data_IF_934867965621
#
_entry.id   IF_934867965621
#
_cell.length_a   1.000
_cell.length_b   1.000
_cell.length_c   1.000
_cell.angle_alpha   90.00
_cell.angle_beta   90.00
_cell.angle_gamma   90.00
#
_symmetry.space_group_name_H-M   'P 1'
#
loop_
_entity.id
_entity.type
_entity.pdbx_description
1 polymer ?
#
# COMPACT_ATOMS: atom_id res chain seq x y z
N UNK A 1 -0.85 -72.86 -40.67
CA UNK A 1 0.05 -72.09 -40.41
C UNK A 1 -0.59 -70.59 -40.97
N UNK A 2 -1.18 -69.77 -40.12
CA UNK A 2 -2.19 -68.31 -40.08
C UNK A 2 -1.15 -67.24 -39.72
N UNK A 3 -0.45 -66.35 -40.26
CA UNK A 3 0.09 -65.35 -39.32
C UNK A 3 -0.94 -64.22 -39.47
N UNK A 4 -0.20 -63.54 -38.04
CA UNK A 4 -0.69 -62.94 -37.03
C UNK A 4 -1.08 -61.32 -37.17
N UNK A 5 -1.42 -60.75 -37.60
CA UNK A 5 -1.01 -59.32 -37.63
C UNK A 5 -1.93 -58.22 -36.33
N UNK A 6 -1.13 -58.14 -35.69
CA UNK A 6 -0.88 -56.77 -34.25
C UNK A 6 -1.54 -55.36 -35.15
N UNK A 7 -2.58 -54.89 -34.64
CA UNK A 7 -2.70 -53.28 -35.17
C UNK A 7 -2.66 -53.06 -34.01
N UNK A 8 -1.84 -52.25 -33.16
CA UNK A 8 -2.02 -51.75 -32.44
C UNK A 8 -2.42 -49.96 -32.10
N UNK A 9 -3.55 -49.88 -31.40
CA UNK A 9 -4.15 -48.82 -31.48
C UNK A 9 -3.63 -47.96 -30.44
N UNK A 10 -3.02 -46.39 -30.88
CA UNK A 10 -2.29 -45.92 -29.24
C UNK A 10 -3.40 -44.90 -28.84
N UNK A 11 -4.21 -44.95 -28.16
CA UNK A 11 -4.86 -43.95 -27.73
C UNK A 11 -4.15 -43.47 -27.13
N UNK A 12 -4.15 -41.59 -27.65
CA UNK A 12 -3.82 -40.44 -27.78
C UNK A 12 -4.78 -40.02 -26.20
N UNK A 13 -4.40 -39.91 -25.46
CA UNK A 13 -5.15 -39.23 -24.28
C UNK A 13 -4.24 -37.82 -24.27
N UNK A 14 -5.59 -37.06 -25.06
CA UNK A 14 -4.97 -35.47 -24.63
C UNK A 14 -5.58 -34.64 -23.57
N UNK A 15 -4.49 -34.94 -22.76
CA UNK A 15 -4.39 -33.75 -21.12
C UNK A 15 -5.14 -32.56 -21.62
N UNK A 16 -6.11 -32.33 -21.14
CA UNK A 16 -6.21 -31.12 -21.15
C UNK A 16 -4.80 -30.23 -20.69
N UNK A 17 -4.45 -29.42 -21.08
CA UNK A 17 -3.42 -28.23 -20.52
C UNK A 17 -4.40 -27.73 -19.99
N UNK A 18 -4.37 -27.89 -18.46
CA UNK A 18 -4.23 -27.07 -17.62
C UNK A 18 -3.07 -25.83 -17.95
N UNK A 19 -3.62 -24.81 -17.86
CA UNK A 19 -2.49 -23.70 -17.93
C UNK A 19 -2.16 -23.79 -16.69
N UNK A 20 -1.12 -24.09 -16.44
CA UNK A 20 -0.36 -24.37 -14.39
C UNK A 20 -0.25 -23.13 -14.24
N UNK A 21 -1.29 -22.04 -13.72
CA UNK A 21 -0.90 -20.58 -13.25
C UNK A 21 0.64 -20.24 -13.17
N UNK A 22 1.07 -19.63 -14.12
CA UNK A 22 2.57 -19.52 -13.62
C UNK A 22 1.93 -18.84 -11.93
N UNK A 23 3.00 -19.63 -11.27
CA UNK A 23 3.50 -19.22 -9.89
C UNK A 23 4.79 -18.34 -10.18
N UNK A 24 4.41 -17.09 -10.47
CA UNK A 24 5.32 -16.13 -11.23
C UNK A 24 5.99 -15.74 -9.66
N UNK A 25 6.97 -16.05 -9.32
CA UNK A 25 7.78 -15.60 -7.72
C UNK A 25 8.49 -14.30 -8.23
N UNK A 26 8.40 -14.10 -7.19
CA UNK A 26 9.40 -12.43 -6.93
C UNK A 26 10.64 -13.05 -7.94
N UNK A 27 10.70 -11.51 -9.35
CA UNK A 27 11.17 -11.16 -10.37
C UNK A 27 13.10 -11.18 -9.45
N UNK A 28 13.76 -12.03 -10.33
CA UNK A 28 15.16 -12.24 -9.76
C UNK A 28 15.92 -10.50 -9.14
N UNK A 29 15.38 -9.59 -10.21
CA UNK A 29 16.14 -7.87 -9.98
C UNK A 29 15.52 -7.53 -8.36
N UNK A 30 14.33 -8.13 -8.09
CA UNK A 30 13.52 -7.47 -6.82
C UNK A 30 14.12 -8.83 -5.64
N UNK A 31 15.00 -9.77 -5.89
CA UNK A 31 14.95 -10.16 -4.54
C UNK A 31 15.49 -10.52 -3.43
N UNK A 32 16.72 -8.78 -3.27
CA UNK A 32 17.14 -8.12 -2.20
C UNK A 32 16.45 -7.55 -1.67
N UNK A 33 15.26 -6.44 -2.49
CA UNK A 33 14.32 -6.32 -1.70
C UNK A 33 13.28 -6.77 -1.45
N UNK A 34 12.80 -7.72 -1.31
CA UNK A 34 12.06 -8.43 -0.79
C UNK A 34 12.76 -9.47 0.16
N UNK A 35 13.95 -9.67 0.26
CA UNK A 35 14.87 -10.20 1.62
C UNK A 35 15.81 -9.40 2.67
N UNK A 36 14.95 -7.68 2.68
CA UNK A 36 16.12 -7.14 3.18
C UNK A 36 16.16 -6.81 4.68
N UNK A 37 17.73 -7.31 5.44
CA UNK A 37 17.44 -6.48 6.70
C UNK A 37 16.70 -5.69 7.32
N UNK A 38 16.86 -5.66 8.07
CA UNK A 38 15.67 -4.23 9.30
C UNK A 38 16.04 -3.90 10.13
N UNK A 39 15.55 -2.29 10.04
CA UNK A 39 15.99 -1.85 10.89
C UNK A 39 14.52 -1.78 11.69
N UNK A 40 14.38 -1.30 13.26
CA UNK A 40 12.91 -0.98 13.90
C UNK A 40 12.94 0.39 14.23
N UNK A 41 11.76 0.73 13.71
CA UNK A 41 11.39 2.32 13.86
C UNK A 41 10.84 2.34 15.30
N UNK A 42 9.80 1.75 15.45
CA UNK A 42 8.32 1.86 16.70
C UNK A 42 7.86 0.43 16.74
N UNK A 43 7.04 0.77 17.71
CA UNK A 43 5.89 -0.26 17.78
C UNK A 43 4.42 0.55 18.22
N UNK A 44 3.70 0.14 17.24
CA UNK A 44 2.29 0.67 17.70
C UNK A 44 1.44 -0.71 18.50
N UNK A 45 0.51 -0.11 19.65
CA UNK A 45 -0.45 -0.88 20.70
C UNK A 45 -1.96 -0.22 20.52
N UNK A 46 -2.49 -1.30 20.35
CA UNK A 46 -4.03 -1.27 19.90
C UNK A 46 -4.67 -2.02 21.19
N UNK A 47 -4.85 -1.10 22.64
CA UNK A 47 -6.24 -2.32 23.37
C UNK A 47 -7.52 -2.17 22.80
N UNK A 48 -7.82 -3.37 22.14
CA UNK A 48 -8.79 -3.32 21.53
C UNK A 48 -10.44 -3.47 22.91
N UNK A 49 -10.68 -2.46 23.49
CA UNK A 49 -11.84 -2.19 23.97
C UNK A 49 -12.00 -1.07 24.27
N UNK A 50 -13.65 -0.33 24.51
CA UNK A 50 -14.03 1.12 24.19
C UNK A 50 -13.12 1.81 25.54
N UNK A 51 -12.72 2.72 25.06
CA UNK A 51 -11.87 3.82 25.60
C UNK A 51 -10.28 3.12 26.08
N UNK A 52 -9.89 2.13 25.38
CA UNK A 52 -8.95 1.44 25.26
C UNK A 52 -7.35 2.57 24.47
N UNK A 53 -5.96 2.45 25.29
CA UNK A 53 -5.36 3.18 24.71
C UNK A 53 -4.76 2.87 23.36
N UNK A 54 -4.54 3.83 22.47
CA UNK A 54 -3.89 3.68 21.37
C UNK A 54 -2.37 4.40 21.44
N UNK A 55 -1.04 3.31 21.41
CA UNK A 55 0.06 4.28 21.84
C UNK A 55 0.96 4.23 21.13
N UNK A 56 2.13 4.45 20.78
CA UNK A 56 3.22 4.39 20.15
C UNK A 56 4.52 4.29 21.18
N UNK A 57 5.76 3.53 20.79
CA UNK A 57 7.05 3.46 22.00
C UNK A 57 8.18 3.36 20.44
N UNK A 58 8.83 4.26 20.42
CA UNK A 58 10.21 4.22 19.44
C UNK A 58 11.22 3.33 20.24
N UNK A 59 11.63 3.69 21.98
CA UNK A 59 12.59 3.20 22.59
C UNK A 59 12.24 1.70 23.27
N UNK A 60 11.72 0.76 22.49
CA UNK A 60 11.72 -0.44 22.77
C UNK A 60 10.60 -0.47 24.32
N UNK A 61 9.38 -0.13 24.26
CA UNK A 61 8.76 -0.30 24.97
C UNK A 61 9.15 0.73 26.93
N UNK A 62 10.58 1.33 26.29
CA UNK A 62 10.62 2.66 27.70
C UNK A 62 9.78 3.34 28.12
N UNK A 63 9.04 4.16 26.70
CA UNK A 63 8.67 5.24 26.94
C UNK A 63 6.97 5.14 25.69
N UNK A 64 6.50 5.26 26.04
CA UNK A 64 4.33 5.00 25.26
C UNK A 64 3.79 6.60 25.47
N UNK A 65 4.17 6.83 24.26
CA UNK A 65 3.33 8.21 23.53
C UNK A 65 1.63 7.75 23.52
N UNK A 66 0.98 8.56 24.25
CA UNK A 66 -0.78 7.99 24.03
C UNK A 66 -0.51 8.97 22.35
N UNK A 67 -1.57 7.97 21.70
CA UNK A 67 -1.75 8.95 20.31
C UNK A 67 -3.62 8.80 20.01
N UNK A 68 -3.96 8.14 20.89
CA UNK A 68 -5.94 8.21 20.84
C UNK A 68 -6.37 6.92 21.64
N UNK A 69 -7.60 6.97 21.11
CA UNK A 69 -8.28 5.87 22.09
C UNK A 69 -9.12 4.53 20.97
N UNK A 70 -9.60 3.71 21.21
CA UNK A 70 -10.79 2.72 20.50
C UNK A 70 -11.64 3.37 20.88
N UNK A 71 -12.94 3.52 19.85
CA UNK A 71 -14.07 4.54 20.75
C UNK A 71 -14.91 3.17 20.23
N UNK A 72 -14.79 2.04 19.03
CA UNK A 72 -15.34 0.85 19.30
C UNK A 72 -14.69 -0.05 18.98
N UNK A 73 -14.47 -1.35 19.60
CA UNK A 73 -13.74 -2.43 19.35
C UNK A 73 -14.34 -3.67 18.59
N UNK A 74 -13.72 -4.44 17.79
CA UNK A 74 -14.21 -5.44 16.72
C UNK A 74 -14.01 -6.57 17.49
N UNK A 75 -14.81 -7.41 17.39
CA UNK A 75 -14.93 -8.65 17.81
C UNK A 75 -14.71 -9.81 16.20
N UNK A 76 -14.62 -8.97 15.29
CA UNK A 76 -14.69 -9.77 13.98
C UNK A 76 -13.97 -9.24 12.77
N UNK A 77 -13.91 -10.57 12.13
CA UNK A 77 -13.49 -10.25 10.67
C UNK A 77 -14.13 -10.66 9.36
N UNK A 78 -13.57 -9.25 8.37
CA UNK A 78 -14.61 -9.43 7.08
C UNK A 78 -13.58 -10.90 6.33
N UNK A 79 -14.30 -11.61 6.03
CA UNK A 79 -13.72 -12.64 5.11
C UNK A 79 -13.66 -12.54 3.78
N UNK A 80 -14.40 -11.37 2.82
CA UNK A 80 -14.22 -10.84 1.97
C UNK A 80 -13.12 -9.55 2.07
N UNK A 81 -11.93 -9.60 2.22
CA UNK A 81 -11.32 -8.42 2.21
C UNK A 81 -11.57 -8.05 0.65
N UNK A 82 -10.46 -6.85 0.52
CA UNK A 82 -10.44 -6.22 -1.12
C UNK A 82 -9.17 -7.37 -1.94
N UNK A 83 -9.52 -7.29 -3.29
CA UNK A 83 -8.74 -8.22 -4.00
C UNK A 83 -7.46 -8.28 -3.72
N UNK A 84 -6.67 -7.54 -3.67
CA UNK A 84 -5.06 -7.27 -3.79
C UNK A 84 -4.92 -7.88 -2.13
N UNK A 85 -5.38 -7.33 -1.11
CA UNK A 85 -5.22 -8.60 0.09
C UNK A 85 -4.59 -9.92 0.10
N UNK A 86 -4.86 -10.62 -0.97
CA UNK A 86 -4.59 -12.46 -1.23
C UNK A 86 -3.28 -12.10 -1.23
N UNK A 87 -2.28 -10.84 -1.91
CA UNK A 87 -0.72 -10.91 -1.69
C UNK A 87 0.00 -10.31 -0.56
N UNK A 88 -0.71 -10.73 0.74
CA UNK A 88 0.01 -10.22 1.64
C UNK A 88 0.21 -11.68 2.35
N UNK A 89 0.96 -11.65 3.66
CA UNK A 89 1.02 -13.06 4.27
C UNK A 89 0.01 -12.82 5.89
N UNK A 90 -0.35 -13.94 6.23
CA UNK A 90 -1.06 -13.55 7.47
C UNK A 90 -0.32 -13.20 8.73
N UNK A 91 -0.83 -12.83 9.62
CA UNK A 91 -0.18 -12.00 11.03
C UNK A 91 0.81 -10.73 10.24
N UNK A 92 0.09 -9.54 9.15
CA UNK A 92 1.15 -8.68 9.05
C UNK A 92 0.25 -7.59 8.76
N UNK A 93 0.46 -6.16 7.91
CA UNK A 93 -0.26 -5.62 7.72
C UNK A 93 -0.26 -5.38 6.27
N UNK A 94 -1.80 -5.31 5.45
CA UNK A 94 -2.33 -5.70 4.14
C UNK A 94 -2.45 -4.15 3.61
N UNK A 95 -2.74 -3.30 4.45
CA UNK A 95 -2.76 -2.19 3.69
C UNK A 95 -2.75 -0.42 4.46
N UNK A 96 -1.81 0.51 4.03
CA UNK A 96 -1.93 1.72 4.63
C UNK A 96 -2.16 2.78 4.51
N UNK A 97 -2.95 3.59 5.10
CA UNK A 97 -3.78 4.92 4.23
C UNK A 97 -4.03 5.85 5.91
N UNK A 98 -3.62 6.64 5.18
CA UNK A 98 -4.27 8.04 5.49
C UNK A 98 -5.50 8.03 6.09
N UNK A 99 -6.36 7.10 5.90
CA UNK A 99 -7.74 6.88 5.95
C UNK A 99 -8.62 5.40 6.56
N UNK A 100 -7.42 4.30 6.64
CA UNK A 100 -7.39 3.08 6.91
C UNK A 100 -5.88 2.48 7.04
N UNK A 101 -6.32 1.62 8.85
CA UNK A 101 -5.05 0.45 8.46
C UNK A 101 -5.70 -1.02 8.21
N UNK A 102 -5.91 -1.85 7.35
CA UNK A 102 -6.46 -2.95 7.17
C UNK A 102 -4.91 -4.21 7.59
N UNK A 103 -5.48 -4.96 8.47
CA UNK A 103 -5.29 -6.04 9.45
C UNK A 103 -5.03 -7.58 8.27
N UNK A 104 -3.80 -8.39 8.10
CA UNK A 104 -4.68 -9.67 7.64
C UNK A 104 -4.65 -10.86 8.46
N UNK A 105 -5.68 -11.69 8.98
CA UNK A 105 -5.42 -12.63 9.96
C UNK A 105 -5.17 -13.99 9.24
N UNK A 106 -5.46 -14.36 7.66
CA UNK A 106 -5.67 -15.35 7.38
C UNK A 106 -6.74 -14.79 5.97
N UNK A 107 -7.06 -16.06 5.23
CA UNK A 107 -7.14 -16.24 3.65
C UNK A 107 -8.33 -16.82 3.35
N UNK A 108 -9.48 -16.37 2.60
CA UNK A 108 -10.74 -16.96 2.45
C UNK A 108 -10.55 -18.01 1.99
N UNK A 109 -10.59 -19.55 1.74
CA UNK A 109 -10.52 -20.38 0.33
C UNK A 109 -10.68 -20.57 -0.51
N UNK A 110 -12.63 -19.73 -0.66
CA UNK A 110 -13.35 -19.59 -1.98
C UNK A 110 -12.94 -18.88 -2.87
N UNK A 111 -12.47 -17.26 -2.17
CA UNK A 111 -11.89 -16.46 -2.92
C UNK A 111 -10.43 -16.00 -3.43
N UNK A 112 -9.95 -16.68 -2.23
CA UNK A 112 -8.30 -16.60 -2.02
C UNK A 112 -8.55 -15.05 -1.42
N UNK A 113 -9.07 -14.43 -1.06
CA UNK A 113 -8.97 -13.04 -1.00
C UNK A 113 -8.75 -13.01 1.22
N UNK A 114 -7.61 -11.78 1.86
CA UNK A 114 -7.64 -11.52 2.85
C UNK A 114 -8.87 -11.62 3.69
N UNK A 115 -8.84 -12.50 5.02
CA UNK A 115 -9.72 -12.04 5.75
C UNK A 115 -8.70 -11.37 7.01
N UNK A 116 -9.58 -10.27 6.91
CA UNK A 116 -8.86 -8.80 7.27
C UNK A 116 -9.82 -8.45 8.74
N UNK A 117 -9.67 -7.49 9.63
CA UNK A 117 -10.17 -6.43 10.34
C UNK A 117 -9.24 -5.19 9.98
N UNK A 118 -9.76 -4.01 10.42
CA UNK A 118 -9.26 -2.44 10.14
C UNK A 118 -9.12 -1.97 11.52
N UNK A 119 -8.13 -0.75 11.64
CA UNK A 119 -8.79 0.12 12.25
C UNK A 119 -9.03 1.43 11.28
N UNK A 120 -9.95 2.34 11.72
CA UNK A 120 -10.34 3.36 11.14
C UNK A 120 -10.35 4.53 11.85
N UNK A 121 -10.33 5.71 11.32
CA UNK A 121 -9.71 6.65 11.97
C UNK A 121 -11.37 7.70 12.72
N UNK A 122 -11.59 8.65 13.37
CA UNK A 122 -12.77 8.96 13.58
C UNK A 122 -13.77 9.54 12.26
N UNK A 123 -13.15 10.37 11.36
CA UNK A 123 -14.24 10.42 9.93
C UNK A 123 -14.98 9.00 9.57
N UNK A 124 -14.27 8.05 9.95
CA UNK A 124 -15.12 6.21 9.42
C UNK A 124 -15.89 6.36 10.29
N UNK A 125 -16.58 6.76 11.31
CA UNK A 125 -17.67 7.06 12.20
C UNK A 125 -18.79 7.28 11.59
N UNK A 126 -18.81 8.26 10.47
CA UNK A 126 -19.37 9.02 9.65
C UNK A 126 -19.00 8.88 8.40
N UNK A 127 -19.00 7.82 7.97
CA UNK A 127 -18.63 7.81 6.28
C UNK A 127 -19.46 8.87 5.07
N UNK A 128 -19.04 9.49 4.78
CA UNK A 128 -19.62 10.62 3.60
C UNK A 128 -20.66 9.60 2.74
N UNK A 129 -22.20 9.83 2.38
CA UNK A 129 -23.08 8.65 1.73
C UNK A 129 -22.11 7.89 0.24
N UNK A 130 -21.49 8.68 -0.46
CA UNK A 130 -21.03 7.80 -1.58
C UNK A 130 -19.95 7.66 -1.31
N UNK A 131 -19.24 6.57 -0.17
CA UNK A 131 -17.48 6.69 -0.31
C UNK A 131 -17.62 5.34 -0.89
N UNK A 132 -16.55 6.08 -2.08
CA UNK A 132 -16.35 4.48 -2.57
C UNK A 132 -14.44 4.00 -2.27
N UNK A 133 -14.10 4.15 -1.41
CA UNK A 133 -13.00 3.04 -0.58
C UNK A 133 -13.36 1.65 -0.30
N UNK A 134 -12.90 1.20 0.27
CA UNK A 134 -12.96 -0.16 1.16
C UNK A 134 -13.40 0.27 2.60
N UNK A 135 -14.75 -0.24 3.25
CA UNK A 135 -15.08 -0.23 4.75
C UNK A 135 -15.60 -1.31 4.83
N UNK A 136 -15.49 -1.79 6.26
CA UNK A 136 -16.17 -3.08 6.78
C UNK A 136 -16.30 -2.43 8.10
N UNK A 137 -17.42 -2.14 8.42
CA UNK A 137 -18.26 -1.48 9.87
C UNK A 137 -18.41 -2.90 10.43
N UNK A 138 -18.41 -3.75 10.35
CA UNK A 138 -18.38 -4.78 10.85
C UNK A 138 -17.70 -6.09 12.14
N UNK A 139 -16.22 -5.21 11.41
CA UNK A 139 -15.13 -5.88 11.39
C UNK A 139 -14.08 -4.80 11.75
N UNK A 140 -13.94 -3.70 12.55
CA UNK A 140 -13.51 -2.44 12.28
C UNK A 140 -13.16 -1.65 14.22
N UNK A 141 -12.00 -1.77 14.63
CA UNK A 141 -11.62 -0.83 15.84
C UNK A 141 -11.87 0.49 14.88
N UNK A 142 -12.93 1.29 15.84
CA UNK A 142 -13.04 2.68 15.32
C UNK A 142 -12.21 3.38 16.59
N UNK A 143 -11.44 4.58 16.09
CA UNK A 143 -10.50 5.21 17.01
C UNK A 143 -11.23 6.88 17.33
N UNK A 144 -10.70 7.23 17.99
CA UNK A 144 -10.53 9.12 18.13
C UNK A 144 -9.88 9.83 17.17
N UNK A 145 -8.59 9.07 16.74
CA UNK A 145 -7.71 9.51 15.88
C UNK A 145 -8.21 10.15 14.68
N UNK A 146 -7.65 11.35 14.30
CA UNK A 146 -7.67 12.23 12.80
C UNK A 146 -7.24 11.36 11.75
N UNK A 147 -8.23 11.39 10.42
CA UNK A 147 -7.37 10.48 9.13
C UNK A 147 -6.53 11.58 9.15
N UNK A 148 -5.74 11.33 8.23
CA UNK A 148 -4.25 12.00 8.09
C UNK A 148 -3.34 12.29 9.72
N UNK A 149 -3.70 11.95 10.16
CA UNK A 149 -2.75 12.30 11.78
C UNK A 149 -2.35 10.83 12.32
N UNK A 150 -1.35 11.02 13.52
CA UNK A 150 -0.57 9.73 14.24
C UNK A 150 -0.55 8.74 13.34
N UNK A 151 -0.91 7.28 13.61
CA UNK A 151 -1.15 6.17 12.75
C UNK A 151 -1.54 6.20 11.63
N UNK A 152 -2.27 7.39 10.77
CA UNK A 152 -3.13 7.35 9.91
C UNK A 152 -2.55 8.15 8.78
N UNK A 153 -0.99 7.99 8.44
CA UNK A 153 0.12 9.26 7.55
C UNK A 153 0.10 9.97 8.68
N UNK A 154 0.21 10.45 10.11
CA UNK A 154 0.61 11.45 10.70
C UNK A 154 2.23 11.49 11.33
N UNK A 155 3.19 10.71 10.43
CA UNK A 155 4.60 9.84 10.99
C UNK A 155 4.39 8.34 11.33
N UNK A 156 3.16 8.14 12.03
CA UNK A 156 3.47 6.79 12.67
C UNK A 156 2.96 5.54 12.17
N UNK A 157 2.25 5.61 10.78
CA UNK A 157 1.92 4.95 10.13
C UNK A 157 2.62 3.44 9.79
N UNK A 158 2.00 2.41 9.79
CA UNK A 158 3.10 1.04 9.76
C UNK A 158 3.21 0.49 8.31
N UNK A 159 3.98 0.05 7.70
CA UNK A 159 4.27 -0.23 6.27
C UNK A 159 3.65 -1.83 6.21
N UNK A 160 3.15 -1.84 4.55
CA UNK A 160 2.58 -3.02 4.50
C UNK A 160 3.83 -4.66 4.56
N UNK A 161 3.24 -5.29 5.27
CA UNK A 161 4.18 -6.48 5.35
C UNK A 161 4.80 -6.37 6.76
N UNK A 162 4.69 -4.93 7.50
CA UNK A 162 5.14 -5.17 8.81
C UNK A 162 3.83 -6.33 9.77
N UNK A 163 4.96 -6.60 10.41
CA UNK A 163 4.41 -8.25 11.19
C UNK A 163 3.06 -7.63 13.05
N UNK A 164 2.18 -8.15 12.66
CA UNK A 164 0.84 -7.69 14.15
C UNK A 164 0.90 -9.01 15.34
N UNK A 165 1.02 -8.83 15.99
CA UNK A 165 0.74 -9.60 17.18
C UNK A 165 -0.30 -9.36 17.80
N UNK A 166 -0.91 -10.15 19.03
CA UNK A 166 -1.81 -9.89 19.89
C UNK A 166 -1.25 -10.68 20.96
N UNK A 167 -1.90 -9.83 22.71
CA UNK A 167 -1.47 -10.78 24.02
C UNK A 167 -3.03 -10.11 24.45
N UNK A 168 -3.59 -11.19 25.51
CA UNK A 168 -4.26 -11.12 26.29
C UNK A 168 -3.77 -11.29 27.99
N UNK A 169 -4.14 -10.04 28.66
CA UNK A 169 -3.01 -9.72 29.77
C UNK A 169 -2.17 -10.03 30.05
N UNK A 170 -1.03 -10.18 29.06
CA UNK A 170 0.56 -10.80 29.61
C UNK A 170 1.15 -10.35 28.69
N UNK A 171 2.37 -9.66 28.84
CA UNK A 171 3.76 -9.70 27.89
C UNK A 171 4.18 -10.14 26.65
N UNK A 172 3.46 -11.80 27.11
CA UNK A 172 3.39 -12.64 25.59
C UNK A 172 2.94 -11.81 24.53
N UNK A 173 3.51 -11.88 23.53
CA UNK A 173 3.05 -11.11 22.25
C UNK A 173 2.77 -13.19 21.33
N UNK A 174 1.57 -13.04 21.17
CA UNK A 174 1.29 -14.00 20.24
C UNK A 174 0.76 -14.22 19.02
N UNK A 175 1.74 -14.35 17.56
CA UNK A 175 1.22 -14.65 16.44
C UNK A 175 -0.30 -14.28 16.10
N UNK A 176 -0.27 -13.61 15.08
CA UNK A 176 -1.86 -14.08 14.63
C UNK A 176 -1.80 -14.84 13.59
N UNK A 177 -2.53 -15.81 13.15
CA UNK A 177 -2.51 -17.25 12.74
C UNK A 177 -4.11 -16.86 11.20
N UNK A 178 -4.53 -17.87 10.94
CA UNK A 178 -5.15 -17.61 9.73
C UNK A 178 -6.73 -18.14 10.22
N UNK A 179 -6.72 -18.57 11.33
CA UNK A 179 -8.20 -18.73 12.62
C UNK A 179 -8.44 -17.97 13.09
N UNK A 180 -7.28 -16.56 13.36
CA UNK A 180 -7.78 -15.85 14.52
C UNK A 180 -8.66 -14.68 13.79
N UNK A 181 -9.52 -14.32 15.36
CA UNK A 181 -10.78 -13.39 15.14
C UNK A 181 -9.99 -12.68 16.59
N UNK A 182 -10.72 -11.18 16.47
CA UNK A 182 -10.44 -10.28 17.57
C UNK A 182 -11.08 -10.60 18.16
N UNK A 183 -10.77 -10.53 19.84
CA UNK A 183 -11.78 -10.11 21.12
C UNK A 183 -11.60 -9.22 21.90
N UNK A 184 -12.26 -8.82 22.45
CA UNK A 184 -12.79 -7.59 23.26
C UNK A 184 -11.50 -8.22 24.67
N UNK A 185 -10.68 -6.86 24.77
CA UNK A 185 -9.77 -7.07 25.55
C UNK A 185 -7.91 -7.69 25.25
N UNK A 186 -8.12 -7.96 23.93
CA UNK A 186 -7.08 -8.21 23.16
C UNK A 186 -6.38 -6.67 22.57
N UNK A 187 -4.36 -7.19 23.08
CA UNK A 187 -4.02 -6.28 22.61
C UNK A 187 -2.90 -5.94 21.85
N UNK A 188 -3.31 -5.60 20.65
CA UNK A 188 -2.31 -5.92 18.82
C UNK A 188 -1.35 -4.86 19.46
N UNK A 189 -0.05 -5.49 18.96
CA UNK A 189 1.00 -5.12 18.30
C UNK A 189 1.38 -4.73 17.62
N UNK A 190 1.94 -3.64 16.46
CA UNK A 190 2.32 -3.55 15.40
C UNK A 190 3.99 -3.33 15.32
N UNK A 191 4.55 -4.08 14.96
CA UNK A 191 6.34 -4.35 14.76
C UNK A 191 6.53 -3.39 13.41
N UNK A 192 6.63 -2.15 13.96
CA UNK A 192 7.02 -0.97 12.76
C UNK A 192 8.77 -1.36 12.45
N UNK A 193 8.55 -1.87 11.26
CA UNK A 193 10.17 -2.05 10.72
C UNK A 193 10.24 -1.71 9.25
N UNK A 194 11.43 -1.05 8.75
CA UNK A 194 11.72 -1.02 7.34
C UNK A 194 13.00 -1.57 6.99
N UNK A 195 13.35 -1.34 5.96
CA UNK A 195 14.73 -1.87 5.26
C UNK A 195 15.87 -1.07 5.56
N UNK A 196 16.79 -1.39 6.38
CA UNK A 196 18.31 -1.27 6.51
C UNK A 196 19.14 0.11 5.18
N UNK A 197 18.57 -1.06 4.14
CA UNK A 197 18.93 -0.57 3.15
C UNK A 197 18.10 0.63 2.07
N UNK A 198 17.99 1.72 2.83
CA UNK A 198 16.67 2.34 2.00
C UNK A 198 16.83 3.59 1.23
N UNK A 199 16.57 3.85 0.09
CA UNK A 199 16.57 4.38 -1.05
C UNK A 199 16.03 5.68 -0.74
N UNK A 200 17.05 6.24 -1.67
CA UNK A 200 16.48 8.15 -1.70
C UNK A 200 15.18 8.21 -2.90
N UNK A 201 15.27 7.78 -4.08
CA UNK A 201 14.26 7.89 -5.04
C UNK A 201 14.12 6.55 -5.57
N UNK A 202 12.68 6.40 -6.13
CA UNK A 202 12.31 5.28 -7.05
C UNK A 202 11.56 6.63 -8.11
N UNK A 203 12.06 6.29 -9.61
CA UNK A 203 11.48 6.66 -10.47
C UNK A 203 11.13 6.44 -11.61
N UNK A 204 10.22 6.95 -12.46
CA UNK A 204 9.05 5.93 -13.31
C UNK A 204 9.11 6.87 -14.55
N UNK A 205 9.90 6.72 -15.40
CA UNK A 205 9.76 6.97 -16.80
C UNK A 205 7.91 6.93 -17.60
N UNK A 206 7.11 7.97 -17.65
CA UNK A 206 5.56 7.95 -17.58
C UNK A 206 5.62 7.54 -19.41
N UNK A 207 5.88 6.38 -19.68
CA UNK A 207 5.66 6.49 -21.12
C UNK A 207 5.47 4.64 -21.38
N UNK A 208 4.96 4.32 -22.34
CA UNK A 208 5.16 2.48 -22.40
C UNK A 208 6.83 2.39 -22.63
N UNK A 209 7.01 0.85 -21.71
CA UNK A 209 8.69 0.69 -22.23
C UNK A 209 9.38 1.61 -21.34
N UNK A 210 8.79 2.63 -20.44
CA UNK A 210 9.76 3.38 -19.41
C UNK A 210 10.05 2.97 -18.48
N UNK A 211 11.43 2.88 -17.84
CA UNK A 211 12.40 2.12 -16.86
C UNK A 211 11.65 2.91 -15.76
N UNK A 212 11.57 2.13 -14.48
CA UNK A 212 11.46 2.09 -13.49
C UNK A 212 12.38 2.01 -12.30
N UNK A 213 13.67 3.26 -12.23
CA UNK A 213 14.80 3.19 -11.36
C UNK A 213 14.87 3.18 -10.06
N UNK A 214 15.25 2.42 -9.10
CA UNK A 214 15.63 2.85 -7.46
C UNK A 214 16.73 3.57 -7.42
N UNK A 215 17.07 4.02 -6.79
CA UNK A 215 18.54 4.86 -6.36
C UNK A 215 18.74 4.61 -5.06
N UNK A 216 19.98 4.35 -4.73
CA UNK A 216 20.19 4.26 -2.84
C UNK A 216 21.22 5.32 -2.73
N UNK A 217 21.68 5.98 -1.58
CA UNK A 217 22.86 6.55 -1.08
C UNK A 217 23.68 6.20 -1.55
N UNK A 218 24.96 7.10 -2.18
CA UNK A 218 26.19 6.63 -2.69
C UNK A 218 26.03 6.69 -4.12
N UNK A 219 24.97 6.67 -4.84
CA UNK A 219 24.58 6.65 -6.03
C UNK A 219 24.65 5.59 -6.73
N UNK A 220 24.60 4.31 -5.92
CA UNK A 220 23.80 3.19 -6.89
C UNK A 220 22.60 2.97 -7.35
N UNK A 221 22.50 2.99 -8.30
CA UNK A 221 20.98 2.54 -9.16
C UNK A 221 20.68 1.24 -9.34
N UNK A 222 19.62 0.61 -10.06
CA UNK A 222 19.21 -0.43 -10.20
C UNK A 222 17.61 -0.26 -11.00
N UNK A 223 17.23 -0.76 -11.95
CA UNK A 223 16.19 -0.95 -12.84
C UNK A 223 15.34 -2.02 -12.05
N UNK A 224 14.06 -1.82 -11.60
CA UNK A 224 13.23 -2.47 -10.91
C UNK A 224 11.68 -3.09 -11.68
N UNK A 225 11.92 -2.61 -13.06
CA UNK A 225 10.77 -2.64 -13.94
C UNK A 225 10.41 -1.96 -15.24
N UNK A 226 9.43 -1.79 -15.25
CA UNK A 226 8.83 -1.29 -16.69
C UNK A 226 7.56 -0.34 -16.39
N UNK A 227 7.37 0.75 -17.10
CA UNK A 227 5.88 1.33 -17.07
C UNK A 227 5.22 0.99 -18.38
N UNK A 228 4.03 -0.36 -18.34
CA UNK A 228 3.85 -0.63 -19.29
C UNK A 228 1.63 -0.38 -19.43
N UNK A 229 1.82 1.17 -18.68
CA UNK A 229 0.91 1.89 -19.23
C UNK A 229 1.00 3.51 -18.24
N UNK A 230 1.60 4.74 -19.20
CA UNK A 230 1.75 5.77 -18.41
C UNK A 230 0.12 6.23 -17.79
N UNK A 231 0.38 6.97 -16.89
CA UNK A 231 -0.93 7.99 -16.41
C UNK A 231 -0.58 9.40 -17.26
N UNK A 232 -1.78 9.82 -17.49
CA UNK A 232 -2.08 10.73 -18.08
C UNK A 232 -2.84 11.53 -17.55
N UNK A 233 -4.20 10.89 -16.24
CA UNK A 233 -5.26 11.77 -15.86
C UNK A 233 -5.45 11.78 -14.30
N UNK A 234 -6.23 12.37 -13.86
CA UNK A 234 -6.50 12.27 -12.34
C UNK A 234 -7.99 12.27 -12.12
N UNK A 235 -8.14 11.13 -11.01
CA UNK A 235 -9.00 10.48 -10.43
C UNK A 235 -9.79 11.01 -9.30
N UNK A 236 -10.94 10.50 -8.81
CA UNK A 236 -11.50 10.96 -6.98
C UNK A 236 -11.16 9.11 -6.16
N UNK A 237 -9.94 9.54 -5.45
CA UNK A 237 -9.55 8.80 -4.36
C UNK A 237 -9.94 9.11 -3.08
N UNK A 238 -11.04 9.05 -2.30
CA UNK A 238 -11.47 9.41 -1.22
C UNK A 238 -10.62 9.31 0.11
N UNK A 239 -9.59 8.98 0.12
CA UNK A 239 -8.66 8.97 1.16
C UNK A 239 -7.71 10.35 0.96
N UNK A 240 -7.21 11.19 -0.50
CA UNK A 240 -7.15 12.23 -0.88
C UNK A 240 -6.97 13.54 -0.06
N UNK A 241 -8.65 13.65 0.08
CA UNK A 241 -8.96 14.25 0.86
C UNK A 241 -8.09 14.76 2.53
N UNK A 242 -7.83 13.84 2.70
CA UNK A 242 -6.53 13.91 4.14
C UNK A 242 -5.27 13.81 3.57
N UNK A 243 -4.66 13.88 2.63
CA UNK A 243 -3.37 14.13 2.02
C UNK A 243 -2.86 15.65 1.04
N UNK A 244 -2.25 16.00 1.30
CA UNK A 244 -1.49 17.43 0.37
C UNK A 244 -0.72 16.66 -0.97
N UNK A 245 -1.19 17.80 -1.31
CA UNK A 245 -0.21 17.92 -2.99
C UNK A 245 0.50 16.74 -3.23
N UNK A 246 1.16 16.15 -4.05
CA UNK A 246 2.28 15.13 -3.97
C UNK A 246 2.93 14.13 -2.91
N UNK A 247 2.05 13.83 -2.11
CA UNK A 247 1.96 12.86 -0.95
C UNK A 247 1.52 12.32 -1.15
N UNK A 248 2.04 10.77 -0.84
CA UNK A 248 1.47 9.06 -0.18
C UNK A 248 0.44 9.34 0.39
N UNK A 249 -0.60 9.15 -0.01
CA UNK A 249 -1.83 8.73 0.76
C UNK A 249 -2.28 7.50 1.46
N UNK A 250 -1.56 6.20 0.46
CA UNK A 250 -2.23 4.60 0.62
C UNK A 250 -0.56 4.22 -0.53
N UNK A 251 -0.61 2.89 0.82
CA UNK A 251 0.09 1.56 -0.02
C UNK A 251 -0.75 0.63 0.56
N UNK A 252 -0.70 -0.43 -0.29
CA UNK A 252 -1.33 -1.74 0.39
C UNK A 252 -1.19 -2.79 -1.32
N UNK A 253 -0.67 -4.20 -1.17
CA UNK A 253 0.01 -4.89 -1.98
C UNK A 253 -0.40 -5.04 -3.78
N UNK A 254 -1.15 -3.86 -4.30
CA UNK A 254 -1.78 -3.69 -5.57
C UNK A 254 -1.71 -1.97 -6.03
N UNK A 255 -1.90 -0.98 -5.03
CA UNK A 255 -1.73 0.38 -4.97
C UNK A 255 -0.38 0.69 -4.41
N UNK A 256 0.09 2.04 -5.10
CA UNK A 256 0.24 3.20 -4.58
C UNK A 256 -0.16 4.62 -4.90
N UNK A 257 -1.02 5.64 -3.91
CA UNK A 257 -2.08 6.22 -4.17
C UNK A 257 -1.62 7.56 -3.77
N UNK A 258 -1.46 8.65 -5.04
CA UNK A 258 -0.95 9.80 -4.92
C UNK A 258 -1.43 11.05 -4.60
N UNK A 259 -1.60 11.38 -3.88
CA UNK A 259 -2.47 12.85 -4.01
C UNK A 259 -1.90 13.76 -4.69
N UNK A 260 -3.08 14.55 -5.84
CA UNK A 260 -2.44 15.55 -6.58
C UNK A 260 -3.52 16.81 -5.83
N UNK A 261 -4.83 16.54 -5.25
CA UNK A 261 -5.43 17.98 -4.70
C UNK A 261 -5.07 18.49 -3.07
N UNK A 262 -5.12 19.45 -2.82
CA UNK A 262 -4.60 20.26 -1.31
C UNK A 262 -5.07 19.71 -0.04
N UNK A 263 -4.97 19.74 0.86
CA UNK A 263 -5.70 19.26 2.32
C UNK A 263 -7.47 19.41 1.74
N UNK A 264 -8.24 18.82 2.36
CA UNK A 264 -9.73 18.98 2.17
C UNK A 264 -10.51 18.92 0.67
N UNK A 265 -9.18 18.74 0.15
CA UNK A 265 -9.91 18.59 -1.84
C UNK A 265 -10.04 16.89 -1.93
N UNK A 266 -10.10 16.76 -3.20
CA UNK A 266 -10.31 15.12 -3.75
C UNK A 266 -9.55 15.27 -5.00
N UNK A 267 -8.38 14.31 -5.17
CA UNK A 267 -7.70 14.38 -6.37
C UNK A 267 -6.58 13.83 -6.23
N UNK A 268 -6.41 12.65 -7.18
CA UNK A 268 -4.89 11.88 -7.17
C UNK A 268 -4.90 10.89 -8.42
N UNK A 269 -4.12 10.13 -8.55
CA UNK A 269 -3.91 8.59 -9.28
C UNK A 269 -3.23 7.48 -8.36
N UNK A 270 -3.28 6.60 -9.13
CA UNK A 270 -2.99 5.19 -8.41
C UNK A 270 -1.42 4.60 -9.57
N UNK A 271 -0.34 4.40 -8.85
CA UNK A 271 0.19 3.10 -9.29
C UNK A 271 0.32 1.49 -8.86
N UNK A 272 0.02 0.92 -10.25
CA UNK A 272 -0.77 -0.32 -9.45
C UNK A 272 0.29 -1.42 -10.45
N UNK A 273 0.41 -2.64 -10.12
CA UNK A 273 1.38 -4.16 -10.64
C UNK A 273 -0.16 -4.15 -11.79
N UNK A 274 0.67 -4.90 -12.73
CA UNK A 274 0.19 -5.72 -14.48
C UNK A 274 -1.17 -6.21 -13.90
N UNK A 275 -1.05 -7.71 -13.13
CA UNK A 275 -1.87 -8.40 -12.70
C UNK A 275 -3.26 -8.02 -12.11
N UNK A 276 -2.54 -7.25 -10.97
CA UNK A 276 -3.99 -6.53 -10.31
C UNK A 276 -4.90 -5.22 -11.42
N UNK A 277 -4.33 -4.59 -12.08
CA UNK A 277 -4.70 -3.76 -12.88
C UNK A 277 -5.46 -4.97 -13.83
N UNK A 278 -4.80 -5.69 -14.38
CA UNK A 278 -5.65 -6.81 -15.19
C UNK A 278 -7.24 -6.98 -14.92
N UNK A 279 -7.46 -7.21 -13.59
CA UNK A 279 -9.13 -7.97 -12.99
C UNK A 279 -9.79 -6.72 -12.58
N UNK A 280 -9.12 -5.11 -12.72
CA UNK A 280 -10.13 -4.09 -12.50
C UNK A 280 -10.21 -3.46 -13.91
N UNK A 281 -11.55 -3.84 -14.48
CA UNK A 281 -12.31 -3.05 -15.70
C UNK A 281 -11.86 -1.14 -16.01
N UNK A 282 -11.99 -0.81 -14.71
CA UNK A 282 -11.72 0.70 -14.35
C UNK A 282 -10.20 0.71 -14.64
N UNK A 283 -9.34 0.36 -14.21
CA UNK A 283 -8.13 0.64 -14.23
C UNK A 283 -7.90 0.20 -16.10
N UNK A 284 -7.86 -0.47 -16.78
CA UNK A 284 -7.92 -0.83 -18.09
C UNK A 284 -8.22 0.13 -18.88
N UNK A 285 -9.93 0.83 -18.62
CA UNK A 285 -10.37 1.62 -19.36
C UNK A 285 -10.11 3.06 -19.23
N UNK A 286 -9.62 3.21 -18.09
CA UNK A 286 -9.41 5.13 -17.66
C UNK A 286 -7.98 5.71 -17.33
N UNK A 287 -7.88 6.95 -17.84
CA UNK A 287 -6.27 7.04 -17.00
C UNK A 287 -5.37 7.51 -15.94
N UNK A 288 -6.32 7.48 -14.92
CA UNK A 288 -6.25 7.60 -13.50
C UNK A 288 -5.17 6.74 -12.87
N UNK A 289 -4.42 5.53 -13.83
CA UNK A 289 -3.88 4.59 -13.12
C UNK A 289 -2.10 4.12 -14.05
N UNK A 290 -0.93 4.41 -13.58
CA UNK A 290 -0.33 3.98 -14.11
C UNK A 290 0.35 2.38 -14.10
N UNK A 291 0.11 1.70 -14.45
CA UNK A 291 0.40 0.11 -14.73
C UNK A 291 1.70 -0.02 -15.27
N UNK A 292 2.33 -1.06 -14.23
CA UNK A 292 3.48 -1.22 -13.51
C UNK A 292 3.54 -2.78 -14.07
N UNK A 293 5.03 -2.97 -14.84
CA UNK A 293 5.44 -4.78 -15.02
C UNK A 293 6.75 -4.90 -14.58
N UNK A 294 7.22 -6.14 -14.37
CA UNK A 294 8.50 -7.01 -14.48
C UNK A 294 9.56 -6.05 -15.46
N UNK A 295 10.65 -5.79 -15.36
CA UNK A 295 11.85 -5.53 -16.38
C UNK A 295 12.29 -6.37 -17.43
N UNK A 296 11.21 -7.88 -17.47
CA UNK A 296 11.44 -8.87 -18.65
C UNK A 296 10.03 -9.62 -18.83
N UNK A 297 9.66 -9.68 -19.73
CA UNK A 297 8.44 -10.82 -19.66
C UNK A 297 8.67 -12.15 -19.76
N UNK A 298 7.55 -12.25 -18.15
CA UNK A 298 7.82 -13.48 -17.97
C UNK A 298 8.56 -13.48 -16.58
N UNK A 299 9.59 -12.54 -15.90
CA UNK A 299 10.33 -12.34 -14.95
C UNK A 299 9.47 -12.72 -13.64
N UNK A 300 8.37 -12.90 -13.05
CA UNK A 300 7.58 -13.00 -12.60
C UNK A 300 6.62 -11.88 -11.98
N UNK A 301 5.76 -12.09 -10.87
CA UNK A 301 4.71 -10.85 -10.80
C UNK A 301 5.47 -10.06 -9.71
N UNK A 302 4.60 -8.43 -9.77
CA UNK A 302 4.87 -7.49 -9.32
C UNK A 302 3.97 -7.49 -7.99
N UNK A 303 3.05 -7.92 -7.65
CA UNK A 303 2.40 -7.86 -6.88
C UNK A 303 2.50 -8.22 -5.39
N UNK A 304 2.31 -7.27 -4.43
CA UNK A 304 2.71 -7.68 -3.01
C UNK A 304 3.91 -7.49 -2.93
N UNK A 305 4.99 -7.30 -3.93
CA UNK A 305 6.18 -7.25 -3.94
C UNK A 305 6.91 -6.13 -3.46
N UNK A 306 8.05 -6.37 -2.74
CA UNK A 306 9.05 -5.14 -2.24
C UNK A 306 9.97 -4.39 -3.50
N UNK A 307 10.30 -2.91 -4.06
CA UNK A 307 9.85 -2.48 -2.56
C UNK A 307 8.61 -1.45 -3.09
N UNK A 308 7.69 -1.56 -3.55
CA UNK A 308 6.17 -0.60 -4.51
C UNK A 308 5.26 -1.12 -3.33
N UNK A 309 5.04 -2.25 -3.09
CA UNK A 309 3.75 -2.65 -2.38
C UNK A 309 3.97 -3.43 -1.28
N UNK A 310 5.35 -3.30 -0.72
CA UNK A 310 5.77 -3.76 0.73
C UNK A 310 7.03 -2.95 1.31
N UNK A 311 6.99 -2.91 2.06
CA UNK A 311 7.65 -2.71 3.62
C UNK A 311 8.82 -1.56 3.34
N UNK A 312 8.48 -0.92 2.01
CA UNK A 312 9.37 0.65 1.94
C UNK A 312 8.14 1.65 1.72
N UNK A 313 7.34 1.77 1.52
CA UNK A 313 6.38 2.99 1.32
C UNK A 313 5.55 3.32 1.93
N UNK A 314 5.37 3.93 2.44
CA UNK A 314 3.82 4.15 3.68
C UNK A 314 3.53 5.62 3.65
N UNK A 315 2.47 6.13 4.29
CA UNK A 315 1.53 7.65 4.15
C UNK A 315 2.64 8.18 5.33
N UNK A 316 3.18 9.44 5.12
CA UNK A 316 4.00 10.11 6.38
C UNK A 316 3.90 11.21 5.52
N UNK A 317 3.36 12.32 6.18
CA UNK A 317 3.16 13.64 6.32
C UNK A 317 2.12 14.37 7.45
N UNK A 318 2.30 15.42 7.68
CA UNK A 318 1.33 16.42 8.23
C UNK A 318 1.76 17.83 7.65
N UNK A 319 0.21 18.70 7.49
CA UNK A 319 0.48 19.97 7.49
C UNK A 319 1.51 20.63 7.83
N UNK A 320 1.42 20.83 9.25
CA UNK A 320 2.50 21.79 10.51
C UNK A 320 3.61 21.21 10.84
N UNK A 321 3.92 20.19 9.99
CA UNK A 321 5.61 19.81 10.49
C UNK A 321 6.47 20.84 10.22
N UNK A 322 6.34 22.13 9.56
CA UNK A 322 7.17 23.33 8.99
C UNK A 322 7.33 24.37 10.46
N UNK A 323 6.01 24.08 10.94
CA UNK A 323 5.64 24.88 12.39
C UNK A 323 5.87 24.57 13.53
N UNK A 324 6.64 23.19 13.52
CA UNK A 324 6.98 22.64 14.95
C UNK A 324 8.58 23.62 15.56
N UNK A 325 8.69 24.02 16.22
CA UNK A 325 9.92 24.68 16.72
C UNK A 325 10.71 24.10 16.98
N UNK A 326 10.52 23.01 17.75
CA UNK A 326 11.91 22.09 18.11
C UNK A 326 12.07 21.09 17.33
N UNK A 327 11.11 20.32 16.46
CA UNK A 327 11.83 19.33 15.17
C UNK A 327 11.21 19.40 14.34
N UNK A 328 11.38 20.82 13.36
CA UNK A 328 10.79 20.58 11.73
C UNK A 328 11.71 20.02 10.79
N UNK A 329 13.24 19.97 10.82
CA UNK A 329 13.67 19.54 10.07
C UNK A 329 13.60 18.24 10.06
N UNK A 330 13.52 17.39 11.04
CA UNK A 330 13.82 16.13 11.07
C UNK A 330 12.62 15.17 10.37
N UNK A 331 11.05 15.85 11.05
CA UNK A 331 10.29 16.04 10.02
C UNK A 331 9.85 16.37 8.69
N UNK A 332 10.28 17.59 8.19
CA UNK A 332 10.32 17.51 6.88
C UNK A 332 10.89 16.68 6.06
N UNK A 333 12.16 16.41 6.74
CA UNK A 333 13.18 15.09 6.00
C UNK A 333 12.65 13.53 5.96
N UNK A 334 11.12 13.50 7.49
CA UNK A 334 10.74 12.18 6.93
C UNK A 334 9.59 11.84 6.16
N UNK A 335 9.34 12.94 5.24
CA UNK A 335 7.92 12.82 4.29
C UNK A 335 8.83 12.26 3.13
N UNK A 336 7.71 11.21 2.16
CA UNK A 336 7.59 10.96 1.25
C UNK A 336 6.98 12.23 0.59
N UNK A 337 7.64 12.49 -0.57
CA UNK A 337 7.28 13.58 -1.49
C UNK A 337 7.07 12.87 -3.43
N UNK A 338 6.49 13.17 -3.88
CA UNK A 338 6.39 13.08 -5.32
C UNK A 338 6.39 13.82 -6.16
N UNK A 339 7.43 14.39 -7.38
CA UNK A 339 7.60 15.19 -7.96
C UNK A 339 7.25 14.58 -8.94
N UNK A 340 7.19 15.68 -10.33
CA UNK A 340 7.10 15.55 -11.81
C UNK A 340 8.07 16.22 -12.57
N UNK A 341 8.36 15.82 -13.83
CA UNK A 341 9.13 16.57 -14.60
C UNK A 341 8.21 16.14 -15.96
N UNK A 342 8.48 17.20 -16.20
CA UNK A 342 7.32 17.85 -17.63
C UNK A 342 8.28 17.43 -18.70
N UNK A 343 7.52 17.51 -20.14
CA UNK A 343 8.00 16.93 -21.58
C UNK A 343 8.67 18.32 -21.44
N UNK A 344 9.82 17.77 -22.27
CA UNK A 344 10.59 19.29 -22.78
C UNK A 344 11.09 19.73 -21.57
N UNK A 345 11.18 19.28 -20.08
CA UNK A 345 11.92 20.31 -18.96
C UNK A 345 13.29 19.36 -18.36
N UNK A 346 14.39 20.02 -18.40
CA UNK A 346 15.09 19.02 -17.57
C UNK A 346 15.09 18.61 -16.19
N UNK A 347 14.29 19.80 -15.21
CA UNK A 347 14.15 20.21 -13.59
C UNK A 347 13.25 19.53 -13.48
N UNK A 348 13.27 18.72 -11.92
CA UNK A 348 11.77 18.21 -11.53
C UNK A 348 11.22 19.17 -10.45
N UNK A 349 10.04 19.00 -10.40
CA UNK A 349 9.15 19.64 -9.74
C UNK A 349 8.29 19.78 -9.14
N UNK A 350 7.51 20.25 -8.42
CA UNK A 350 6.47 19.97 -7.64
C UNK A 350 5.63 19.11 -8.27
N UNK A 351 4.48 18.15 -7.28
CA UNK A 351 3.31 17.49 -8.30
C UNK A 351 2.19 18.97 -8.78
N UNK A 352 1.61 19.03 -9.49
CA UNK A 352 0.74 20.34 -9.96
C UNK A 352 -0.89 19.90 -8.83
N UNK A 353 -1.24 20.81 -8.40
CA UNK A 353 -2.10 21.20 -8.19
C UNK A 353 -3.29 20.55 -9.00
N UNK A 354 -4.13 19.48 -8.58
CA UNK A 354 -5.00 19.55 -9.70
C UNK A 354 -6.33 18.52 -8.65
N UNK A 355 -7.41 19.21 -8.60
CA UNK A 355 -8.63 18.92 -7.51
C UNK A 355 -9.64 18.71 -8.29
N UNK A 356 -10.69 17.58 -7.75
CA UNK A 356 -11.92 17.47 -8.47
C UNK A 356 -13.19 17.95 -7.55
N UNK A 357 -14.22 18.28 -8.20
CA UNK A 357 -15.62 18.00 -7.59
C UNK A 357 -16.19 16.91 -6.88
N UNK A 358 -16.06 16.61 -5.62
CA UNK A 358 -16.35 15.05 -5.16
C UNK A 358 -17.84 15.07 -6.17
N UNK A 359 -18.84 15.68 -5.97
CA UNK A 359 -20.37 15.44 -6.19
C UNK A 359 -20.77 15.71 -7.64
N UNK A 360 -19.44 16.13 -8.68
CA UNK A 360 -20.58 16.29 -10.28
C UNK A 360 -19.66 15.23 -11.01
N UNK A 361 -20.20 14.84 -12.66
CA UNK A 361 -19.47 14.10 -13.41
C UNK A 361 -17.73 14.66 -13.14
N UNK A 362 -16.87 13.72 -13.61
CA UNK A 362 -15.61 13.85 -14.12
C UNK A 362 -15.46 14.45 -14.83
N UNK A 363 -14.47 15.92 -14.99
CA UNK A 363 -14.62 16.86 -16.21
C UNK A 363 -13.42 16.22 -17.11
N UNK A 364 -14.04 16.68 -18.45
CA UNK A 364 -12.86 16.45 -19.66
C UNK A 364 -11.52 16.37 -19.15
N UNK A 365 -11.35 17.32 -18.65
CA UNK A 365 -9.75 17.70 -18.60
C UNK A 365 -9.28 16.53 -17.53
N UNK A 366 -9.66 16.43 -16.90
CA UNK A 366 -9.08 15.27 -16.07
C UNK A 366 -8.42 13.91 -16.33
N UNK A 367 -9.30 13.62 -17.83
CA UNK A 367 -8.51 12.40 -18.33
C UNK A 367 -7.19 12.66 -18.93
N UNK A 368 -6.84 13.89 -19.09
CA UNK A 368 -5.74 14.40 -19.63
C UNK A 368 -4.58 15.03 -18.90
N UNK A 369 -4.73 15.37 -17.63
CA UNK A 369 -4.32 16.27 -16.75
C UNK A 369 -2.68 16.07 -16.43
N UNK A 370 -2.08 15.07 -16.56
CA UNK A 370 -0.69 14.76 -16.63
C UNK A 370 -0.28 14.47 -17.59
N UNK A 371 -1.29 14.49 -18.81
CA UNK A 371 -0.56 14.27 -20.19
C UNK A 371 0.69 14.93 -20.75
N UNK A 372 1.21 15.83 -19.90
CA UNK A 372 2.22 16.59 -20.22
C UNK A 372 3.96 16.08 -19.45
N UNK A 373 3.29 14.98 -18.29
CA UNK A 373 4.12 14.91 -17.58
C UNK A 373 5.31 13.56 -18.26
N UNK A 374 6.39 13.68 -18.22
CA UNK A 374 7.39 12.95 -18.79
C UNK A 374 7.63 11.99 -17.93
N UNK A 375 7.73 12.56 -16.68
CA UNK A 375 8.54 11.45 -15.61
C UNK A 375 8.07 11.35 -13.92
N UNK A 376 7.78 10.98 -13.27
CA UNK A 376 7.92 10.47 -11.91
C UNK A 376 8.58 10.66 -11.16
N UNK A 377 8.95 10.94 -9.81
CA UNK A 377 9.54 10.19 -9.01
C UNK A 377 9.45 10.13 -7.43
N UNK A 378 9.22 9.23 -6.49
CA UNK A 378 9.03 9.07 -5.05
C UNK A 378 10.52 9.47 -4.65
N UNK A 379 10.20 10.70 -3.88
CA UNK A 379 11.55 10.42 -2.95
C UNK A 379 11.58 10.11 -1.51
N UNK A 380 12.43 9.12 -0.96
CA UNK A 380 12.27 9.21 0.35
C UNK A 380 12.62 9.59 1.24
N UNK A 381 12.40 9.28 2.54
CA UNK A 381 12.29 9.93 3.96
C UNK A 381 14.20 9.83 3.84
N UNK A 382 14.92 10.81 4.21
CA UNK A 382 16.17 10.87 4.16
C UNK A 382 16.96 10.65 5.67
N UNK A 383 16.05 11.12 6.60
CA UNK A 383 16.34 10.91 8.14
C UNK A 383 15.97 9.67 8.59
N UNK A 384 17.51 9.45 9.60
CA UNK A 384 17.33 7.88 10.19
C UNK A 384 17.93 6.99 9.06
N UNK A 385 18.37 7.04 7.78
CA UNK A 385 19.36 6.44 7.41
C UNK A 385 20.56 5.75 7.63
#
# INVERSE_FOLDING_TARGET
>A
MKKFWLTFFLLLLSRPLFAVPLINGIPAQLAAENDPKFKYLYRIRVNNVAGGSIEVSADAQKRWRLVGHVVYPTTRVNRDGYAASRWVKDGEVAATAVNAIHLKTGSDERSGKGVIFSLLPREQLRPPKAYRSYLSPDSSIYTDIPAGTEIFGGGFAPFVGNKMFFSRQSDYLYPITPDYQPAVGDVFTIMVKRPLDYPTEIMFENNFGGKIEIKYLGGRTKTLGTVLRPVVGVGRFEGTVYSSVGRIRANHAGVIDVSTSPLGEIGGFQIVPAEHGSELKYVRESTQWMVIGPPLVGAGSMEGVAPFFRYFIQPSYQADDLFDDDNWEDKLLSRFIVEVKLIGEEKWQAMPNLALDRNKALPKWADNALGNVSAIRVLFPITGQ
#
